data_IF_071628075106
#
_entry.id   IF_071628075106
#
_cell.length_a   1.000
_cell.length_b   1.000
_cell.length_c   1.000
_cell.angle_alpha   90.00
_cell.angle_beta   90.00
_cell.angle_gamma   90.00
#
_symmetry.space_group_name_H-M   'P 1'
#
loop_
_entity.id
_entity.type
_entity.pdbx_description
1 polymer ?
#
# COMPACT_ATOMS: atom_id res chain seq x y z
N UNK A 1 -10.27 -11.43 -1.61
CA UNK A 1 -11.20 -11.55 -2.92
C UNK A 1 -10.27 -11.85 -4.05
N UNK A 2 -10.86 -11.95 -5.42
CA UNK A 2 -10.02 -11.99 -6.06
C UNK A 2 -10.60 -10.43 -7.12
N UNK A 3 -10.03 -9.44 -7.40
CA UNK A 3 -10.72 -8.30 -7.90
C UNK A 3 -10.02 -8.06 -9.58
N UNK A 4 -11.04 -8.27 -10.24
CA UNK A 4 -11.11 -8.31 -11.90
C UNK A 4 -10.68 -9.66 -12.56
N UNK A 5 -11.06 -9.22 -14.02
CA UNK A 5 -10.50 -10.86 -14.97
C UNK A 5 -9.19 -10.75 -14.98
N UNK A 6 -8.54 -12.41 -14.64
CA UNK A 6 -7.05 -12.04 -15.39
C UNK A 6 -7.39 -12.60 -16.57
N UNK A 7 -7.95 -12.63 -17.55
CA UNK A 7 -8.33 -13.04 -18.70
C UNK A 7 -9.39 -11.98 -19.19
N UNK A 8 -9.13 -11.43 -20.41
CA UNK A 8 -10.29 -10.63 -21.21
C UNK A 8 -9.66 -10.90 -22.67
N UNK A 9 -10.51 -11.94 -23.58
CA UNK A 9 -10.56 -12.16 -25.10
C UNK A 9 -9.48 -12.99 -25.55
N UNK A 10 -8.92 -13.73 -24.35
CA UNK A 10 -7.54 -14.45 -24.82
C UNK A 10 -6.16 -13.56 -24.17
N UNK A 11 -6.26 -12.16 -23.33
CA UNK A 11 -5.13 -11.60 -23.24
C UNK A 11 -5.54 -11.86 -21.77
N UNK A 12 -4.40 -12.23 -21.41
CA UNK A 12 -4.20 -12.51 -20.12
C UNK A 12 -3.69 -10.97 -19.06
N UNK A 13 -4.13 -10.91 -18.44
CA UNK A 13 -4.27 -9.21 -17.58
C UNK A 13 -3.73 -9.55 -15.97
N UNK A 14 -2.94 -10.44 -15.92
CA UNK A 14 -2.23 -10.79 -14.58
C UNK A 14 -1.27 -9.41 -14.01
N UNK A 15 -0.58 -8.82 -15.92
CA UNK A 15 0.38 -7.53 -15.43
C UNK A 15 -0.53 -6.83 -15.19
N UNK A 16 -1.84 -5.99 -15.22
CA UNK A 16 -2.82 -5.07 -14.56
C UNK A 16 -2.71 -4.91 -13.55
N UNK A 17 -2.82 -6.08 -12.44
CA UNK A 17 -2.44 -6.02 -10.62
C UNK A 17 -1.12 -4.99 -9.98
N UNK A 18 -0.35 -4.88 -10.70
CA UNK A 18 0.63 -4.17 -10.92
C UNK A 18 0.38 -2.51 -11.09
N UNK A 19 -0.65 -2.52 -11.65
CA UNK A 19 -0.85 -0.79 -11.80
C UNK A 19 -2.05 -0.50 -11.10
N UNK A 20 -2.93 -1.01 -10.78
CA UNK A 20 -4.07 -1.60 -9.59
C UNK A 20 -2.98 -0.98 -7.94
N UNK A 21 -1.97 -1.36 -7.63
CA UNK A 21 -1.12 -0.86 -6.57
C UNK A 21 -0.84 0.11 -5.99
N UNK A 22 -1.73 0.44 -4.93
CA UNK A 22 -1.90 1.38 -4.20
C UNK A 22 -1.38 1.22 -2.72
N UNK A 23 -0.36 1.90 -2.04
CA UNK A 23 -0.24 1.61 -0.52
C UNK A 23 -1.28 2.00 0.46
N UNK A 24 -2.45 2.20 -0.12
CA UNK A 24 -3.73 2.31 0.68
C UNK A 24 -4.82 1.59 0.23
N UNK A 25 -5.58 1.83 0.63
CA UNK A 25 -7.45 1.34 -0.08
C UNK A 25 -8.10 2.44 -0.24
N UNK A 26 -8.46 1.98 -1.55
CA UNK A 26 -9.58 2.82 -2.29
C UNK A 26 -11.02 2.43 -2.17
N UNK A 27 -11.98 4.12 -2.57
CA UNK A 27 -13.46 3.64 -2.68
C UNK A 27 -13.22 2.47 -4.18
N UNK A 28 -14.68 1.75 -3.60
CA UNK A 28 -14.77 0.64 -4.94
C UNK A 28 -16.35 0.22 -5.07
N UNK A 29 -17.12 0.70 -6.23
CA UNK A 29 -18.56 -0.22 -6.21
C UNK A 29 -18.30 -1.52 -6.47
N UNK A 30 -18.54 -2.29 -5.89
CA UNK A 30 -18.60 -4.30 -5.91
C UNK A 30 -19.62 -4.56 -6.90
N UNK A 31 -20.85 -3.63 -7.20
CA UNK A 31 -21.74 -4.07 -8.23
C UNK A 31 -21.10 -3.59 -9.73
N UNK A 32 -20.46 -2.79 -9.68
CA UNK A 32 -19.92 -1.94 -10.85
C UNK A 32 -18.49 -3.16 -11.27
N UNK A 33 -17.94 -3.66 -10.27
CA UNK A 33 -16.65 -4.25 -10.31
C UNK A 33 -16.90 -5.83 -10.41
N UNK A 34 -16.02 -6.31 -11.55
CA UNK A 34 -15.93 -7.97 -11.85
C UNK A 34 -14.83 -8.46 -10.19
N UNK A 35 -15.39 -9.34 -9.85
CA UNK A 35 -15.26 -9.71 -8.56
C UNK A 35 -15.70 -11.66 -8.31
N UNK A 36 -14.37 -11.83 -7.95
CA UNK A 36 -14.99 -13.51 -7.19
C UNK A 36 -14.74 -13.67 -5.83
N UNK A 37 -15.42 -14.01 -5.14
CA UNK A 37 -15.68 -14.15 -3.52
C UNK A 37 -15.03 -15.09 -3.56
N UNK A 38 -14.10 -15.20 -2.16
CA UNK A 38 -12.94 -16.48 -2.21
C UNK A 38 -12.77 -16.96 -0.48
N UNK A 39 -13.79 -15.87 0.38
CA UNK A 39 -14.17 -16.23 1.92
C UNK A 39 -15.48 -15.83 2.27
N UNK A 40 -16.53 -16.36 3.23
CA UNK A 40 -17.73 -15.41 3.79
C UNK A 40 -16.77 -14.07 4.55
N UNK A 41 -17.44 -13.00 4.06
CA UNK A 41 -17.66 -11.74 5.39
C UNK A 41 -17.43 -12.29 6.49
N UNK A 42 -17.13 -11.34 7.37
CA UNK A 42 -16.78 -11.82 8.90
C UNK A 42 -16.84 -10.70 9.43
N UNK A 43 -16.84 -10.03 10.64
CA UNK A 43 -16.79 -9.21 12.01
C UNK A 43 -15.50 -8.95 11.61
N UNK A 44 -14.76 -8.04 11.47
CA UNK A 44 -13.43 -7.62 11.87
C UNK A 44 -13.42 -6.56 13.45
N UNK A 45 -13.95 -5.80 13.72
CA UNK A 45 -13.81 -5.00 14.70
C UNK A 45 -15.64 -4.60 14.77
N UNK A 46 -15.09 -4.06 16.05
CA UNK A 46 -17.13 -3.12 16.31
C UNK A 46 -17.00 -1.98 17.37
N UNK A 47 -17.28 -0.66 17.07
CA UNK A 47 -16.80 0.41 18.06
C UNK A 47 -17.92 0.65 18.74
N UNK A 48 -17.94 0.93 20.17
CA UNK A 48 -19.09 1.68 20.22
C UNK A 48 -19.00 3.44 20.75
N UNK A 49 -19.41 4.37 19.61
CA UNK A 49 -19.62 5.18 19.80
C UNK A 49 -20.62 5.96 21.01
N UNK A 50 -21.22 5.36 21.39
CA UNK A 50 -22.46 5.97 22.80
C UNK A 50 -21.30 6.41 23.91
N UNK A 51 -19.49 5.43 24.37
CA UNK A 51 -19.27 5.95 25.40
C UNK A 51 -18.77 7.10 24.89
N UNK A 52 -18.02 7.63 26.42
CA UNK A 52 -16.97 8.79 26.31
C UNK A 52 -15.26 7.95 25.94
N UNK A 53 -15.32 6.56 26.52
CA UNK A 53 -14.30 6.03 26.41
C UNK A 53 -13.75 6.02 24.93
N UNK A 54 -13.96 6.28 24.29
CA UNK A 54 -13.41 6.34 22.95
C UNK A 54 -12.13 6.97 22.41
N UNK A 55 -11.84 7.96 23.62
CA UNK A 55 -10.84 8.46 23.82
C UNK A 55 -9.69 8.02 24.48
N UNK A 56 -9.74 6.81 25.12
CA UNK A 56 -8.83 5.95 25.93
C UNK A 56 -8.80 4.85 26.05
N UNK A 57 -9.74 3.90 25.36
CA UNK A 57 -9.77 2.22 25.34
C UNK A 57 -9.81 1.67 23.98
N UNK A 58 -11.09 2.35 22.82
CA UNK A 58 -11.58 1.33 21.94
C UNK A 58 -10.59 1.86 20.62
N UNK A 59 -10.15 2.96 20.42
CA UNK A 59 -9.31 3.91 19.55
C UNK A 59 -7.52 3.99 20.19
N UNK A 60 -7.04 2.74 20.65
CA UNK A 60 -5.86 3.04 20.99
C UNK A 60 -5.42 2.60 19.78
N UNK A 61 -4.62 2.96 19.46
CA UNK A 61 -3.86 2.58 17.81
C UNK A 61 -2.78 1.65 17.63
N UNK A 62 -3.30 0.42 17.20
CA UNK A 62 -2.62 -1.01 17.10
C UNK A 62 -2.87 -1.67 17.92
N UNK A 63 -4.53 -1.59 18.07
CA UNK A 63 -5.18 -2.61 18.21
C UNK A 63 -5.15 -3.84 16.75
N UNK A 64 -4.80 -4.63 17.39
CA UNK A 64 -4.86 -5.97 16.25
C UNK A 64 -5.48 -7.13 16.22
N UNK A 65 -6.79 -7.90 15.12
CA UNK A 65 -7.43 -8.58 15.57
C UNK A 65 -7.05 -9.94 14.18
N UNK A 66 -6.54 -11.09 14.92
CA UNK A 66 -5.81 -12.50 13.73
C UNK A 66 -7.41 -13.33 14.11
N UNK A 67 -7.63 -13.66 12.45
CA UNK A 67 -8.30 -14.75 12.47
C UNK A 67 -7.76 -15.66 11.24
N UNK A 68 -8.79 -16.68 11.12
CA UNK A 68 -8.19 -17.87 10.31
C UNK A 68 -9.76 -17.93 9.05
N UNK A 69 -9.77 -17.49 8.09
CA UNK A 69 -10.63 -17.42 7.24
C UNK A 69 -10.93 -18.81 6.21
N UNK A 70 -11.88 -19.60 6.35
CA UNK A 70 -12.12 -20.79 5.43
C UNK A 70 -12.28 -20.09 4.00
N UNK A 71 -11.16 -20.74 2.89
CA UNK A 71 -11.65 -20.61 1.80
C UNK A 71 -12.55 -21.62 1.09
N UNK A 72 -13.41 -20.25 0.06
CA UNK A 72 -14.44 -21.76 -0.03
C UNK A 72 -14.63 -21.82 -1.57
N UNK A 73 -13.35 -21.14 -2.25
CA UNK A 73 -13.35 -21.21 -3.68
C UNK A 73 -12.37 -20.98 -4.36
N UNK A 74 -11.76 -21.52 -4.95
CA UNK A 74 -10.66 -21.54 -5.74
C UNK A 74 -10.13 -20.37 -6.46
N UNK A 75 -8.87 -19.79 -6.71
CA UNK A 75 -9.17 -18.40 -7.11
C UNK A 75 -7.44 -17.63 -6.57
N UNK A 76 -7.18 -16.44 -6.52
CA UNK A 76 -6.14 -15.73 -6.54
C UNK A 76 -6.49 -14.32 -5.70
N UNK A 77 -6.52 -14.44 -4.06
CA UNK A 77 -6.64 -13.38 -3.26
C UNK A 77 -5.65 -12.34 -3.10
N UNK A 78 -6.28 -11.27 -4.51
CA UNK A 78 -5.57 -10.27 -4.23
C UNK A 78 -5.77 -8.61 -3.65
N UNK A 79 -6.98 -9.23 -2.87
CA UNK A 79 -7.23 -7.97 -1.84
C UNK A 79 -8.08 -8.41 -0.95
N UNK A 80 -8.51 -7.21 0.02
CA UNK A 80 -9.54 -7.80 1.46
C UNK A 80 -10.86 -6.36 0.58
N UNK A 81 -12.12 -6.32 0.59
CA UNK A 81 -13.11 -5.43 0.68
C UNK A 81 -13.93 -5.80 1.39
N UNK A 82 -13.88 -4.26 2.44
CA UNK A 82 -14.76 -4.50 3.86
C UNK A 82 -15.50 -3.16 3.31
N UNK A 83 -16.39 -3.21 4.60
CA UNK A 83 -17.39 -2.31 4.49
C UNK A 83 -17.88 -1.91 6.04
N UNK A 84 -19.18 -1.17 6.29
CA UNK A 84 -19.77 -1.48 7.51
C UNK A 84 -21.15 -1.14 8.00
N UNK A 85 -21.36 -1.43 9.26
CA UNK A 85 -22.91 -1.19 9.85
C UNK A 85 -22.93 -0.17 10.85
N UNK A 86 -23.48 0.75 10.92
CA UNK A 86 -23.62 2.01 11.41
C UNK A 86 -25.07 1.82 12.23
N UNK A 87 -25.07 1.46 13.40
CA UNK A 87 -26.38 1.60 14.44
C UNK A 87 -26.50 3.12 14.73
N UNK A 88 -27.71 3.55 14.55
CA UNK A 88 -28.07 5.40 14.95
C UNK A 88 -28.84 5.33 16.23
N UNK A 89 -29.48 4.15 16.51
CA UNK A 89 -30.12 3.67 17.86
C UNK A 89 -31.17 3.33 17.04
N UNK A 90 -32.23 2.83 18.29
CA UNK A 90 -33.62 2.15 18.02
C UNK A 90 -33.34 0.89 16.90
N UNK A 91 -33.90 0.96 15.96
CA UNK A 91 -34.02 -0.46 14.69
C UNK A 91 -33.26 0.08 13.37
N UNK A 92 -32.67 1.20 13.77
CA UNK A 92 -32.00 2.09 12.42
C UNK A 92 -30.66 1.76 12.00
N UNK A 93 -30.30 0.96 11.41
CA UNK A 93 -28.81 0.19 10.74
C UNK A 93 -28.77 0.81 9.10
N UNK A 94 -27.70 1.75 9.21
CA UNK A 94 -27.22 1.93 7.76
C UNK A 94 -26.29 1.10 7.31
N UNK A 95 -26.09 0.30 6.09
CA UNK A 95 -25.62 -0.84 5.85
C UNK A 95 -24.63 -0.02 4.73
N UNK A 96 -23.29 -0.60 4.40
CA UNK A 96 -22.56 -0.47 3.53
C UNK A 96 -22.47 -1.65 2.72
N UNK A 97 -22.97 -3.23 2.60
CA UNK A 97 -22.50 -3.80 2.44
C UNK A 97 -22.74 -4.19 0.79
N UNK A 98 -22.34 -4.94 -0.11
CA UNK A 98 -22.70 -4.95 -2.03
C UNK A 98 -24.41 -5.36 -1.70
N UNK A 99 -24.54 -6.30 -0.41
CA UNK A 99 -25.85 -6.99 -1.00
C UNK A 99 -26.91 -6.26 -0.41
N UNK A 100 -26.25 -4.95 0.29
CA UNK A 100 -27.64 -3.51 0.97
C UNK A 100 -28.00 -2.36 -0.16
N UNK A 101 -29.32 -2.27 -0.21
CA UNK A 101 -29.94 -1.49 -0.93
C UNK A 101 -28.70 -0.05 -1.00
N UNK A 102 -28.24 -0.06 -2.23
CA UNK A 102 -27.75 0.96 -2.18
C UNK A 102 -27.56 2.45 -1.95
N UNK A 103 -26.87 2.72 -1.15
CA UNK A 103 -26.50 4.27 -0.82
C UNK A 103 -25.34 5.28 -1.82
N UNK A 104 -24.47 6.18 -1.08
CA UNK A 104 -23.94 7.04 -1.39
C UNK A 104 -22.71 6.74 -1.16
N UNK A 105 -22.42 5.42 -0.27
CA UNK A 105 -21.01 5.14 -0.11
C UNK A 105 -20.93 3.82 -0.52
N UNK A 106 -19.61 4.12 -0.83
CA UNK A 106 -19.02 2.61 -1.66
C UNK A 106 -18.36 1.59 -0.50
N UNK A 107 -17.54 0.38 -0.91
CA UNK A 107 -17.23 -0.52 -0.10
C UNK A 107 -15.71 0.29 -0.45
N UNK A 108 -14.49 -0.36 0.90
CA UNK A 108 -13.11 0.08 1.02
C UNK A 108 -12.44 -1.22 0.07
N UNK A 109 -11.74 -1.10 -0.64
CA UNK A 109 -10.82 -2.24 -1.14
C UNK A 109 -9.06 -1.71 -0.71
N UNK A 110 -8.58 -3.14 0.01
CA UNK A 110 -7.38 -2.71 -0.04
C UNK A 110 -6.35 -4.20 -0.75
N UNK A 111 -5.39 -3.77 -1.76
CA UNK A 111 -5.06 -4.40 -2.33
C UNK A 111 -4.07 -5.23 -1.47
N UNK A 112 -3.66 -6.91 -1.83
CA UNK A 112 -2.89 -7.36 -1.09
C UNK A 112 -1.76 -8.18 -2.25
N UNK A 113 -0.56 -8.40 -1.56
CA UNK A 113 0.21 -9.32 -2.50
C UNK A 113 -0.86 -10.53 -2.97
N UNK A 114 -0.73 -11.25 -4.35
CA UNK A 114 -1.33 -11.89 -5.21
C UNK A 114 -0.89 -13.09 -4.36
N UNK A 115 -1.87 -14.02 -4.19
CA UNK A 115 -1.95 -15.51 -3.42
C UNK A 115 -3.39 -16.04 -3.91
N UNK A 116 -2.27 -16.88 -4.61
CA UNK A 116 -2.92 -18.36 -5.02
C UNK A 116 -3.75 -19.25 -3.79
N UNK A 117 -4.94 -19.60 -3.97
CA UNK A 117 -6.04 -20.15 -2.99
C UNK A 117 -6.54 -21.17 -3.07
N UNK A 118 -7.35 -22.09 -2.86
CA UNK A 118 -8.11 -23.00 -3.12
C UNK A 118 -9.02 -23.25 -2.66
N UNK A 119 -10.18 -24.01 -2.52
CA UNK A 119 -11.23 -24.29 -1.92
C UNK A 119 -10.93 -25.15 -0.45
N UNK A 120 -11.02 -25.32 0.88
CA UNK A 120 -10.67 -25.94 2.10
C UNK A 120 -9.41 -24.92 2.41
N UNK A 121 -8.62 -24.05 1.60
CA UNK A 121 -7.23 -23.25 2.92
C UNK A 121 -7.73 -22.88 3.74
N UNK A 122 -7.49 -22.22 4.38
CA UNK A 122 -7.28 -21.45 6.00
C UNK A 122 -6.54 -20.41 5.89
N UNK A 123 -7.05 -19.45 5.39
CA UNK A 123 -6.22 -17.90 5.38
C UNK A 123 -5.96 -17.18 6.67
N UNK A 124 -4.67 -17.06 7.07
CA UNK A 124 -4.65 -16.23 8.50
C UNK A 124 -4.75 -14.82 7.66
N UNK A 125 -5.16 -13.84 8.48
CA UNK A 125 -5.63 -12.47 8.27
C UNK A 125 -5.89 -12.12 9.59
N UNK A 126 -4.72 -10.90 9.43
CA UNK A 126 -4.43 -9.79 10.50
C UNK A 126 -5.27 -8.71 10.13
N UNK A 127 -5.74 -8.07 10.92
CA UNK A 127 -6.29 -6.76 10.93
C UNK A 127 -5.85 -6.11 11.90
N UNK A 128 -5.53 -4.54 12.09
CA UNK A 128 -5.25 -3.67 12.69
C UNK A 128 -5.99 -1.74 12.56
N UNK A 129 -6.12 -1.40 13.50
CA UNK A 129 -6.47 0.03 13.01
C UNK A 129 -5.72 0.96 13.68
N UNK A 130 -5.13 1.97 12.76
CA UNK A 130 -4.92 2.94 13.86
C UNK A 130 -5.55 4.80 13.47
N UNK A 131 -6.21 4.94 14.46
CA UNK A 131 -7.05 6.09 14.14
C UNK A 131 -8.70 6.14 13.35
N UNK A 132 -8.38 6.63 12.31
CA UNK A 132 -8.86 6.40 10.78
C UNK A 132 -8.79 5.34 10.10
N UNK A 133 -7.91 4.60 10.33
CA UNK A 133 -7.75 3.55 9.43
C UNK A 133 -7.51 2.59 9.66
N UNK A 134 -7.86 1.21 9.17
CA UNK A 134 -7.93 -0.10 9.10
C UNK A 134 -7.22 -0.88 8.08
N UNK A 135 -6.28 -1.42 8.54
CA UNK A 135 -5.11 -2.26 7.61
C UNK A 135 -4.86 -3.86 7.89
N UNK A 136 -5.11 -4.51 6.65
CA UNK A 136 -5.24 -6.12 6.44
C UNK A 136 -4.03 -6.65 6.33
N UNK A 137 -3.34 -7.51 6.61
CA UNK A 137 -2.53 -8.46 6.23
C UNK A 137 -2.48 -9.64 6.10
N UNK A 138 -1.66 -10.64 5.54
CA UNK A 138 -1.88 -12.38 5.17
C UNK A 138 -0.92 -12.72 6.16
N UNK A 139 -1.00 -13.17 7.21
CA UNK A 139 0.01 -13.82 7.92
C UNK A 139 0.70 -14.78 7.54
N UNK A 140 2.31 -14.72 7.26
CA UNK A 140 3.01 -15.79 6.50
C UNK A 140 3.02 -16.79 6.96
N UNK A 141 3.58 -16.79 8.26
CA UNK A 141 3.74 -17.69 9.20
C UNK A 141 2.77 -18.46 9.51
N UNK A 142 1.57 -18.45 9.43
CA UNK A 142 0.45 -19.07 9.82
C UNK A 142 -0.49 -20.12 8.31
N UNK A 143 0.19 -19.67 7.19
CA UNK A 143 0.22 -20.10 6.08
C UNK A 143 1.22 -21.20 5.17
N UNK A 144 1.67 -22.70 5.63
CA UNK A 144 3.05 -22.97 5.51
C UNK A 144 3.40 -23.10 3.70
N UNK A 145 2.58 -22.55 2.78
CA UNK A 145 2.87 -22.85 1.24
C UNK A 145 2.84 -21.62 0.74
N UNK A 146 2.64 -19.85 2.09
CA UNK A 146 3.10 -18.95 1.58
C UNK A 146 3.78 -18.30 0.43
N UNK A 147 4.76 -18.51 0.36
CA UNK A 147 5.92 -18.27 -0.60
C UNK A 147 5.85 -19.29 -1.73
N UNK A 148 5.46 -20.44 -2.03
CA UNK A 148 4.84 -21.01 -2.82
C UNK A 148 4.01 -20.80 -4.22
N UNK A 149 2.70 -20.42 -2.46
CA UNK A 149 1.68 -19.88 -3.59
C UNK A 149 1.58 -18.43 -3.82
N UNK A 150 1.94 -17.74 -3.17
CA UNK A 150 2.48 -16.59 -3.66
C UNK A 150 2.77 -16.13 -5.36
N UNK A 151 1.79 -15.70 -5.71
CA UNK A 151 2.04 -15.20 -7.27
C UNK A 151 2.74 -14.09 -7.04
N UNK A 152 3.75 -13.45 -7.36
CA UNK A 152 4.23 -11.99 -8.02
C UNK A 152 4.16 -12.41 -9.11
N UNK A 153 3.68 -11.38 -9.49
CA UNK A 153 2.68 -11.02 -11.14
C UNK A 153 4.49 -11.12 -11.81
N UNK A 154 3.80 -12.40 -13.26
CA UNK A 154 5.72 -12.91 -13.67
C UNK A 154 6.00 -11.69 -14.34
N UNK A 155 5.39 -10.50 -14.51
CA UNK A 155 5.64 -8.89 -14.93
C UNK A 155 6.38 -8.07 -13.81
N UNK A 156 7.49 -8.26 -13.78
CA UNK A 156 8.19 -6.87 -12.78
C UNK A 156 7.38 -6.05 -12.56
N UNK A 157 6.82 -6.15 -11.01
CA UNK A 157 6.15 -4.82 -10.56
C UNK A 157 7.65 -3.75 -10.68
N UNK A 158 7.10 -3.09 -11.89
CA UNK A 158 8.35 -1.90 -11.82
C UNK A 158 9.35 -2.49 -12.12
N UNK A 159 10.54 -1.96 -13.10
CA UNK A 159 11.56 -2.26 -12.43
C UNK A 159 12.65 -2.41 -11.37
N UNK A 160 12.65 -3.71 -11.44
CA UNK A 160 13.31 -3.81 -10.21
C UNK A 160 14.60 -2.98 -10.08
N UNK A 161 15.75 -2.83 -11.18
CA UNK A 161 16.64 -1.83 -11.17
C UNK A 161 16.25 -0.75 -10.58
N UNK A 162 14.58 -0.18 -11.46
CA UNK A 162 14.83 1.51 -11.11
C UNK A 162 14.28 1.43 -9.29
N UNK A 163 13.48 0.60 -8.67
CA UNK A 163 12.80 0.40 -7.20
C UNK A 163 14.30 0.82 -6.06
N UNK A 164 15.20 -0.01 -7.12
CA UNK A 164 16.18 -0.83 -5.74
C UNK A 164 17.14 0.75 -6.04
N UNK A 165 17.21 1.22 -7.27
CA UNK A 165 17.98 2.61 -7.73
C UNK A 165 17.56 4.06 -6.74
N UNK A 166 15.96 4.14 -7.43
CA UNK A 166 15.14 5.15 -6.45
C UNK A 166 15.39 5.02 -4.58
N UNK A 167 15.54 4.00 -4.03
CA UNK A 167 15.55 3.74 -2.52
C UNK A 167 16.96 3.93 -2.37
N UNK A 168 17.68 3.64 -2.99
CA UNK A 168 19.33 4.09 -3.02
C UNK A 168 19.53 5.72 -3.43
N UNK A 169 19.15 6.40 -4.20
CA UNK A 169 19.11 7.58 -4.73
C UNK A 169 18.41 8.57 -3.56
N UNK A 170 17.22 7.94 -2.24
CA UNK A 170 16.23 8.76 -1.59
C UNK A 170 17.72 8.43 -0.32
N UNK A 171 18.05 7.50 -0.39
CA UNK A 171 19.34 6.98 1.09
C UNK A 171 20.14 7.98 0.72
N UNK A 172 21.06 8.32 -0.80
CA UNK A 172 21.57 9.22 -0.50
C UNK A 172 21.79 11.02 -0.12
N UNK A 173 20.37 11.04 -1.59
CA UNK A 173 19.71 12.11 -0.52
C UNK A 173 20.05 12.81 0.60
N UNK A 174 19.20 11.71 1.72
CA UNK A 174 19.47 11.69 3.10
C UNK A 174 20.63 12.07 3.70
N UNK A 175 21.43 11.03 2.99
CA UNK A 175 23.14 11.11 3.69
C UNK A 175 23.64 12.82 3.43
N UNK A 176 23.14 13.28 1.86
CA UNK A 176 24.08 14.34 1.67
C UNK A 176 23.18 15.56 2.61
N UNK A 177 21.77 15.63 2.66
CA UNK A 177 21.11 16.39 3.23
C UNK A 177 21.76 16.39 4.77
N UNK A 178 22.06 15.46 5.67
CA UNK A 178 22.50 15.62 6.77
C UNK A 178 24.08 16.07 6.59
N UNK A 179 24.95 15.65 5.55
CA UNK A 179 26.06 16.28 5.87
C UNK A 179 26.01 17.70 5.10
N UNK A 180 25.09 18.05 4.75
CA UNK A 180 25.21 19.56 4.46
C UNK A 180 24.49 20.56 5.37
N UNK A 181 23.80 19.49 6.37
CA UNK A 181 23.67 20.61 7.65
C UNK A 181 24.34 20.57 8.58
N UNK A 182 25.58 19.79 8.49
CA UNK A 182 26.59 19.76 9.45
C UNK A 182 27.63 20.60 8.87
N UNK A 183 27.58 20.84 7.80
CA UNK A 183 28.92 22.01 7.37
C UNK A 183 29.62 23.41 8.14
N UNK A 184 30.26 23.52 8.50
CA UNK A 184 30.90 24.56 9.18
C UNK A 184 31.07 25.79 8.32
N UNK A 185 30.75 25.62 7.03
CA UNK A 185 30.25 27.12 6.02
C UNK A 185 29.24 27.13 5.23
N UNK A 186 28.31 27.72 5.77
CA UNK A 186 26.93 27.56 5.37
C UNK A 186 26.83 27.61 3.56
N UNK A 187 26.75 26.59 3.43
CA UNK A 187 26.25 26.23 1.76
C UNK A 187 24.54 27.09 1.55
N UNK A 188 24.19 28.28 0.98
CA UNK A 188 23.02 28.78 0.85
C UNK A 188 22.11 27.91 0.93
N UNK A 189 20.90 27.92 1.86
CA UNK A 189 19.76 26.98 1.25
C UNK A 189 19.13 26.85 -0.04
N UNK A 190 19.39 27.43 -1.07
CA UNK A 190 18.96 27.12 -2.14
C UNK A 190 19.57 26.30 -2.92
N UNK A 191 21.22 26.46 -2.64
CA UNK A 191 21.94 25.26 -3.33
C UNK A 191 22.08 24.37 -2.71
N UNK A 192 21.77 23.73 -1.75
CA UNK A 192 21.32 22.44 -0.92
C UNK A 192 19.88 21.97 -1.30
N UNK A 193 18.89 22.72 -1.77
CA UNK A 193 17.96 22.55 -2.36
C UNK A 193 17.72 22.10 -3.69
N UNK A 194 18.69 23.29 -4.53
CA UNK A 194 18.99 22.62 -6.06
C UNK A 194 19.73 20.99 -5.91
N UNK A 195 21.00 20.96 -5.49
CA UNK A 195 21.43 19.95 -5.23
C UNK A 195 20.35 18.54 -4.56
N UNK A 196 19.91 18.94 -3.50
CA UNK A 196 18.92 17.55 -3.27
C UNK A 196 17.85 17.06 -4.94
N UNK A 197 17.40 18.27 -5.19
CA UNK A 197 16.64 18.22 -6.46
C UNK A 197 16.95 17.39 -7.63
N UNK A 198 18.40 18.07 -7.92
CA UNK A 198 19.34 17.22 -8.84
C UNK A 198 19.58 15.22 -8.39
N UNK A 199 19.98 15.08 -6.93
CA UNK A 199 20.02 13.85 -6.67
C UNK A 199 18.97 13.09 -6.66
N UNK A 200 17.49 14.08 -6.58
CA UNK A 200 15.79 13.34 -6.22
C UNK A 200 15.79 13.08 -8.28
N UNK A 201 16.58 13.73 -8.76
CA UNK A 201 15.80 13.22 -10.20
C UNK A 201 16.97 13.74 -11.43
N UNK A 202 18.09 12.29 -11.83
CA UNK A 202 19.46 13.70 -12.42
C UNK A 202 18.94 13.18 -13.53
N UNK A 203 18.33 12.29 -14.32
CA UNK A 203 17.61 12.17 -15.46
C UNK A 203 16.73 13.75 -16.09
N UNK A 204 16.38 13.92 -15.34
CA UNK A 204 15.78 15.71 -15.55
C UNK A 204 17.00 16.95 -16.33
N UNK A 205 18.24 16.56 -15.69
CA UNK A 205 19.55 17.29 -15.81
C UNK A 205 20.79 16.62 -17.42
N UNK A 206 19.96 15.97 -17.74
CA UNK A 206 20.40 15.15 -18.92
C UNK A 206 21.55 13.81 -18.68
N UNK A 207 21.81 13.66 -17.32
CA UNK A 207 22.39 13.01 -16.23
C UNK A 207 21.63 11.21 -16.14
N UNK A 208 21.65 10.67 -17.57
CA UNK A 208 21.41 9.49 -18.06
C UNK A 208 20.46 8.59 -17.06
N UNK A 209 20.27 9.08 -16.04
CA UNK A 209 19.91 8.15 -14.95
C UNK A 209 21.40 7.70 -14.24
N UNK A 210 22.79 8.55 -14.14
CA UNK A 210 23.96 8.05 -13.67
C UNK A 210 23.73 8.73 -12.70
N UNK A 211 24.30 7.98 -11.48
CA UNK A 211 24.09 8.22 -9.91
C UNK A 211 25.60 9.36 -10.25
N UNK A 212 25.07 10.72 -9.25
CA UNK A 212 25.92 11.85 -8.64
C UNK A 212 27.15 10.84 -7.64
N UNK A 213 28.05 11.02 -7.76
CA UNK A 213 29.08 10.38 -6.70
C UNK A 213 29.25 12.08 -5.59
N UNK A 214 29.24 11.84 -4.36
CA UNK A 214 29.91 12.59 -3.31
C UNK A 214 31.14 13.48 -4.35
N UNK A 215 32.40 13.19 -5.11
CA UNK A 215 33.49 13.57 -5.42
C UNK A 215 32.55 14.50 -6.59
N UNK A 216 31.72 14.31 -7.62
CA UNK A 216 31.18 15.16 -8.53
C UNK A 216 30.38 16.43 -7.99
N UNK A 217 29.75 15.82 -7.28
CA UNK A 217 28.68 16.71 -6.05
C UNK A 217 29.61 17.93 -5.66
N UNK A 218 30.75 17.62 -4.91
CA UNK A 218 31.73 18.64 -4.74
C UNK A 218 32.37 19.35 -5.10
N UNK A 219 32.84 19.29 -6.56
CA UNK A 219 33.38 19.72 -8.06
C UNK A 219 32.27 20.66 -8.32
N UNK A 220 30.65 20.38 -8.47
CA UNK A 220 29.34 21.16 -8.74
C UNK A 220 29.55 21.96 -7.65
N UNK A 221 29.20 21.80 -6.10
CA UNK A 221 29.32 22.89 -5.64
C UNK A 221 30.55 24.13 -5.60
N UNK A 222 31.87 23.83 -5.58
CA UNK A 222 33.09 24.22 -5.61
C UNK A 222 33.37 25.15 -7.03
N UNK A 223 32.66 25.26 -8.04
CA UNK A 223 32.06 25.66 -9.30
C UNK A 223 31.26 26.94 -8.94
N UNK A 224 30.21 26.37 -8.55
CA UNK A 224 29.20 27.81 -8.48
C UNK A 224 29.24 28.71 -7.36
N UNK A 225 30.30 27.96 -6.47
CA UNK A 225 30.11 29.05 -5.25
C UNK A 225 31.49 29.92 -4.76
N UNK A 226 33.03 29.35 -5.50
CA UNK A 226 34.05 29.88 -5.01
C UNK A 226 34.53 30.01 -6.39
N UNK A 227 33.93 29.94 -7.93
CA UNK A 227 34.55 30.93 -9.33
C UNK A 227 33.69 32.02 -9.47
N UNK A 228 33.29 33.08 -8.32
CA UNK A 228 32.43 34.34 -8.72
C UNK A 228 33.09 34.89 -7.39
#
# INVERSE_FOLDING_TARGET
VEMGPREVEGVDMSAWGTYRSQPDYYAVDLNEEKHKRLTEPFEVFSFDLSREALIDKDLKAGDKMSTKLPVIADGFANGIVFWHEIRLGGDVVIKTAPTSDRTCWFQAFQQLPELQVIAGDVLPVEASHQSSRVTFAVQKDGFSEYDERRKMSDVALFDSPWLAMNTKLQQQAGELAQYLGSSRGGIKSDAAECLLSICRDPARFGCDGQMITNGVALNFLFTLFYNT
#
